data_IF_987971507179
#
_entry.id   IF_987971507179
#
_cell.length_a   1.000
_cell.length_b   1.000
_cell.length_c   1.000
_cell.angle_alpha   90.00
_cell.angle_beta   90.00
_cell.angle_gamma   90.00
#
_symmetry.space_group_name_H-M   'P 1'
#
loop_
_entity.id
_entity.type
_entity.pdbx_description
1 polymer ?
#
# COMPACT_ATOMS: atom_id res chain seq x y z
N UNK A 1 27.04 -20.82 17.17
CA UNK A 1 26.37 -20.98 15.99
C UNK A 1 25.21 -19.56 16.38
N UNK A 2 25.54 -18.43 15.65
CA UNK A 2 24.84 -17.27 16.21
C UNK A 2 23.50 -16.96 15.06
N UNK A 3 22.53 -17.14 15.83
CA UNK A 3 20.94 -17.37 14.99
C UNK A 3 20.63 -15.90 13.91
N UNK A 4 21.31 -15.64 12.95
CA UNK A 4 21.03 -14.33 12.42
C UNK A 4 19.38 -14.19 12.68
N UNK A 5 19.06 -13.15 13.24
CA UNK A 5 17.80 -12.87 13.46
C UNK A 5 17.42 -12.29 12.02
N UNK A 6 16.75 -12.80 11.07
CA UNK A 6 16.19 -12.80 9.90
C UNK A 6 15.07 -11.88 10.12
N UNK A 7 15.14 -10.38 9.92
CA UNK A 7 14.29 -9.57 10.23
C UNK A 7 13.35 -9.47 8.90
N UNK A 8 12.28 -10.12 9.67
CA UNK A 8 10.98 -10.39 8.69
C UNK A 8 10.47 -9.18 7.93
N UNK A 9 11.22 -9.67 6.54
CA UNK A 9 10.67 -8.28 5.94
C UNK A 9 8.83 -7.86 5.51
N UNK A 10 8.58 -7.21 6.76
CA UNK A 10 7.03 -7.40 7.00
C UNK A 10 6.37 -5.94 6.19
N UNK A 11 5.69 -6.15 5.37
CA UNK A 11 5.19 -5.22 3.96
C UNK A 11 4.80 -3.70 4.66
N UNK A 12 4.95 -2.57 4.54
CA UNK A 12 4.27 -1.93 5.12
C UNK A 12 3.18 -1.37 4.61
N UNK A 13 2.50 -1.41 5.60
CA UNK A 13 0.42 -1.56 4.77
C UNK A 13 0.03 0.01 6.37
N UNK A 14 -0.26 0.54 5.82
CA UNK A 14 -1.37 1.17 6.29
C UNK A 14 -2.61 1.50 5.84
N UNK A 15 -3.72 2.61 6.46
CA UNK A 15 -4.66 3.39 5.86
C UNK A 15 -4.53 4.38 4.64
N UNK A 16 -5.49 4.27 3.75
CA UNK A 16 -5.72 5.14 2.86
C UNK A 16 -5.49 6.90 3.09
N UNK A 17 -5.89 7.07 4.63
CA UNK A 17 -5.53 8.33 4.90
C UNK A 17 -3.58 8.69 5.53
N UNK A 18 -3.50 7.71 5.97
CA UNK A 18 -2.29 7.75 6.46
C UNK A 18 -1.53 7.61 5.10
N UNK A 19 -1.31 7.41 4.17
CA UNK A 19 -1.01 6.92 2.66
C UNK A 19 -1.45 8.19 2.10
N UNK A 20 -2.62 8.77 2.23
CA UNK A 20 -2.60 10.04 1.48
C UNK A 20 -2.11 11.38 1.91
N UNK A 21 -1.32 11.30 3.17
CA UNK A 21 -0.72 12.16 3.68
C UNK A 21 0.41 11.59 3.79
N UNK A 22 1.46 10.73 3.13
CA UNK A 22 2.62 10.44 3.35
C UNK A 22 3.26 10.58 1.64
N UNK A 23 2.08 10.18 0.80
CA UNK A 23 2.01 10.45 0.09
C UNK A 23 1.85 11.82 -1.25
N UNK A 24 1.37 12.63 -0.15
CA UNK A 24 0.59 14.37 -0.53
C UNK A 24 -0.20 14.09 -1.48
N UNK A 25 -0.90 12.63 -1.43
CA UNK A 25 -1.54 12.58 -2.52
C UNK A 25 -3.66 12.54 -1.85
N UNK A 26 -4.80 13.54 -2.40
CA UNK A 26 -6.00 13.62 -1.91
C UNK A 26 -6.61 12.17 -1.68
N UNK A 27 -6.97 11.94 -0.31
CA UNK A 27 -7.86 10.70 0.15
C UNK A 27 -8.47 10.02 -1.04
N UNK A 28 -9.46 10.88 -1.73
CA UNK A 28 -11.06 11.06 -2.41
C UNK A 28 -9.83 10.27 -3.73
N UNK A 29 -8.83 10.64 -4.19
CA UNK A 29 -8.19 10.21 -5.12
C UNK A 29 -7.67 8.53 -5.23
N UNK A 30 -7.43 8.41 -4.16
CA UNK A 30 -7.11 6.86 -3.85
C UNK A 30 -7.87 5.89 -3.79
N UNK A 31 -9.05 6.96 -3.16
CA UNK A 31 -10.26 6.07 -2.93
C UNK A 31 -11.09 5.60 -4.56
N UNK A 32 -10.81 6.58 -5.17
CA UNK A 32 -11.36 6.38 -6.93
C UNK A 32 -10.41 5.53 -7.27
N UNK A 33 -9.20 5.52 -7.43
CA UNK A 33 -8.41 4.16 -7.84
C UNK A 33 -8.71 2.82 -7.27
N UNK A 34 -8.86 2.73 -6.05
CA UNK A 34 -9.15 1.09 -5.64
C UNK A 34 -10.38 1.07 -6.10
N UNK A 35 -11.45 2.45 -5.68
CA UNK A 35 -13.13 1.45 -6.46
C UNK A 35 -12.95 0.97 -8.00
N UNK A 36 -11.69 1.89 -8.95
CA UNK A 36 -11.73 1.15 -9.85
C UNK A 36 -10.54 0.13 -10.04
N UNK A 37 -10.22 -0.86 -8.97
CA UNK A 37 -9.24 -2.00 -8.94
C UNK A 37 -7.81 -1.27 -9.83
N UNK A 38 -7.22 0.01 -9.64
CA UNK A 38 -6.03 0.55 -10.61
C UNK A 38 -4.80 -0.41 -9.77
N UNK A 39 -4.91 -0.71 -8.36
CA UNK A 39 -3.70 -1.63 -7.58
C UNK A 39 -4.36 -2.60 -6.73
N UNK A 40 -3.35 -3.46 -6.02
CA UNK A 40 -4.12 -4.31 -5.53
C UNK A 40 -4.04 -3.75 -3.63
N UNK A 41 -5.01 -4.45 -3.25
CA UNK A 41 -4.97 -3.50 -1.61
C UNK A 41 -5.98 -4.91 -0.83
N UNK A 42 -5.18 -4.12 0.62
CA UNK A 42 -5.71 -5.48 1.05
C UNK A 42 -6.68 -4.77 2.06
N UNK A 43 -7.57 -6.03 2.08
CA UNK A 43 -9.12 -5.63 2.94
C UNK A 43 -9.08 -6.52 4.40
N UNK A 44 -8.75 -5.41 5.39
CA UNK A 44 -9.42 -6.04 6.72
C UNK A 44 -10.75 -5.88 7.20
N UNK A 45 -11.55 -6.75 6.97
CA UNK A 45 -13.02 -6.29 7.04
C UNK A 45 -13.11 -5.27 6.51
N UNK A 46 -14.15 -4.13 6.83
CA UNK A 46 -14.20 -2.65 6.42
C UNK A 46 -12.96 -1.78 6.36
N UNK A 47 -11.78 -2.22 7.16
CA UNK A 47 -10.41 -1.19 6.58
C UNK A 47 -9.92 -1.59 4.99
N UNK A 48 -9.92 -0.68 4.60
CA UNK A 48 -9.24 -0.83 3.17
C UNK A 48 -7.15 -0.25 3.42
N UNK A 49 -6.48 -1.23 3.56
CA UNK A 49 -5.62 -0.84 3.81
C UNK A 49 -4.27 -0.95 2.53
N UNK A 50 -3.18 -0.33 2.14
CA UNK A 50 -2.21 0.19 1.40
C UNK A 50 -1.41 -0.76 1.47
N UNK A 51 -0.80 -1.44 0.85
CA UNK A 51 0.90 -1.49 0.71
C UNK A 51 1.48 -0.41 0.02
N UNK A 52 2.47 0.11 0.62
CA UNK A 52 3.53 1.04 0.05
C UNK A 52 4.85 0.47 -0.81
N UNK A 53 4.88 -0.59 -1.26
CA UNK A 53 5.51 -0.69 -2.29
C UNK A 53 4.64 -1.09 -3.49
N UNK A 54 3.44 -1.71 -3.38
CA UNK A 54 2.69 -1.81 -4.67
C UNK A 54 2.20 -0.60 -5.08
N UNK A 55 2.00 0.17 -3.55
CA UNK A 55 1.39 1.86 -4.14
C UNK A 55 2.31 2.83 -4.78
N UNK A 56 3.53 2.63 -4.72
CA UNK A 56 4.92 3.26 -4.98
C UNK A 56 5.15 2.84 -6.52
N UNK A 57 5.49 1.49 -6.66
CA UNK A 57 5.03 0.47 -8.05
C UNK A 57 4.03 1.29 -8.67
N UNK A 58 2.40 1.66 -8.13
CA UNK A 58 1.76 2.36 -8.94
C UNK A 58 2.11 3.47 -9.50
N UNK A 59 2.34 4.18 -8.75
CA UNK A 59 3.00 5.69 -9.21
C UNK A 59 3.70 5.82 -9.79
N UNK A 60 5.01 4.73 -9.81
CA UNK A 60 5.55 5.04 -10.53
C UNK A 60 5.75 4.73 -12.45
N UNK A 61 4.27 4.15 -12.49
CA UNK A 61 3.56 3.49 -13.62
C UNK A 61 4.53 1.67 -13.72
N UNK A 62 5.60 1.59 -13.05
CA UNK A 62 5.83 -0.10 -13.11
C UNK A 62 4.33 -0.90 -13.22
N UNK A 63 4.58 -2.33 -13.45
CA UNK A 63 3.75 -3.22 -13.91
C UNK A 63 2.96 -3.84 -12.39
N UNK A 64 2.24 -3.42 -11.51
CA UNK A 64 1.56 -3.83 -10.20
C UNK A 64 0.90 -5.15 -11.16
N UNK A 65 1.45 -6.19 -11.02
CA UNK A 65 1.13 -7.67 -11.37
C UNK A 65 0.62 -8.69 -9.87
#
# INVERSE_FOLDING_TARGET
MQMQNEKRNIPHVDSIRNTAADFGIGEWTIRQWVKQKKFPVIMSGRKILINYDVFTDFLNGDKVS
#
